data_IF_276938619260
#
_entry.id   IF_276938619260
#
_cell.length_a   1.000
_cell.length_b   1.000
_cell.length_c   1.000
_cell.angle_alpha   90.00
_cell.angle_beta   90.00
_cell.angle_gamma   90.00
#
_symmetry.space_group_name_H-M   'P 1'
#
loop_
_entity.id
_entity.type
_entity.pdbx_description
1 polymer ?
#
# COMPACT_ATOMS: atom_id res chain seq x y z
N UNK A 1 -22.93 -20.57 -5.79
CA UNK A 1 -21.88 -20.54 -5.50
C UNK A 1 -21.46 -19.25 -7.32
N UNK A 2 -21.63 -18.55 -7.15
CA UNK A 2 -20.97 -17.45 -8.03
C UNK A 2 -20.57 -15.88 -7.57
N UNK A 3 -19.45 -15.66 -7.88
CA UNK A 3 -19.19 -14.04 -8.11
C UNK A 3 -19.37 -13.55 -6.65
N UNK A 4 -18.03 -13.27 -6.05
CA UNK A 4 -17.67 -12.29 -5.01
C UNK A 4 -17.02 -11.17 -5.96
N UNK A 5 -17.41 -10.70 -6.88
CA UNK A 5 -17.15 -9.26 -7.83
C UNK A 5 -16.96 -8.21 -6.88
N UNK A 6 -16.55 -8.13 -5.43
CA UNK A 6 -16.99 -7.26 -4.60
C UNK A 6 -16.32 -5.93 -5.38
N UNK A 7 -17.02 -5.00 -5.86
CA UNK A 7 -16.86 -3.65 -6.51
C UNK A 7 -15.36 -3.14 -5.89
N UNK A 8 -14.26 -3.11 -6.72
CA UNK A 8 -12.85 -2.60 -6.23
C UNK A 8 -12.61 -1.86 -7.20
N UNK A 9 -13.55 -0.46 -6.38
CA UNK A 9 -13.75 1.05 -7.42
C UNK A 9 -13.80 1.74 -5.93
N UNK A 10 -13.11 1.37 -4.81
CA UNK A 10 -12.04 2.37 -3.82
C UNK A 10 -11.00 3.36 -4.68
N UNK A 11 -11.90 4.63 -4.52
CA UNK A 11 -11.01 5.94 -4.40
C UNK A 11 -9.70 5.74 -4.57
N UNK A 12 -8.50 5.90 -5.31
CA UNK A 12 -7.09 5.67 -4.51
C UNK A 12 -7.09 6.71 -3.63
N UNK A 13 -7.79 8.28 -3.36
CA UNK A 13 -7.80 8.97 -2.42
C UNK A 13 -7.98 9.14 -1.02
N UNK A 14 -8.77 7.93 -0.76
CA UNK A 14 -9.31 7.91 0.58
C UNK A 14 -8.97 6.94 1.84
N UNK A 15 -7.45 6.19 1.75
CA UNK A 15 -7.20 5.37 2.19
C UNK A 15 -5.84 4.69 2.51
N UNK A 16 -5.63 5.97 3.23
CA UNK A 16 -4.18 6.19 4.28
C UNK A 16 -4.27 5.04 5.23
N UNK A 17 -3.40 4.09 5.28
CA UNK A 17 -3.13 3.19 6.28
C UNK A 17 -3.25 3.84 7.46
N UNK A 18 -3.88 3.32 8.28
CA UNK A 18 -3.81 3.63 9.83
C UNK A 18 -3.01 3.21 10.78
N UNK A 19 -2.48 3.73 11.96
CA UNK A 19 -1.79 3.23 12.70
C UNK A 19 -3.02 1.91 13.22
N UNK A 20 -4.09 1.88 13.64
CA UNK A 20 -4.68 0.69 14.13
C UNK A 20 -4.28 -0.60 13.20
N UNK A 21 -4.88 -0.33 11.57
CA UNK A 21 -4.25 -1.24 10.62
C UNK A 21 -2.72 -1.80 10.72
N UNK A 22 -2.27 -0.89 10.85
CA UNK A 22 -0.34 -1.20 11.15
C UNK A 22 -0.07 -2.28 12.31
N UNK A 23 -1.03 -1.46 13.12
CA UNK A 23 -1.29 -2.55 14.69
C UNK A 23 -2.03 -3.81 14.79
N UNK A 24 -2.89 -4.05 13.72
CA UNK A 24 -3.20 -5.15 13.65
C UNK A 24 -2.72 -6.58 12.89
N UNK A 25 -1.84 -6.11 12.21
CA UNK A 25 -0.73 -6.65 11.46
C UNK A 25 -0.11 -7.48 12.47
N UNK A 26 0.02 -8.58 11.99
CA UNK A 26 0.95 -10.14 12.91
C UNK A 26 2.32 -9.64 13.09
N UNK A 27 3.06 -9.01 14.27
CA UNK A 27 4.44 -8.57 14.13
C UNK A 27 4.74 -7.41 14.46
N UNK A 28 3.40 -6.43 14.38
CA UNK A 28 3.25 -5.01 14.62
C UNK A 28 2.65 -4.41 15.32
N UNK A 29 1.97 -5.52 16.52
CA UNK A 29 1.17 -5.03 17.29
C UNK A 29 1.52 -4.59 18.51
N UNK A 30 2.83 -4.18 18.96
CA UNK A 30 3.79 -3.42 19.89
C UNK A 30 4.42 -2.40 19.19
N UNK A 31 3.94 -1.80 18.52
CA UNK A 31 4.87 -0.39 17.70
C UNK A 31 3.99 0.49 18.26
N UNK A 32 4.78 1.53 18.71
CA UNK A 32 4.61 2.65 19.35
C UNK A 32 4.02 3.66 18.10
N UNK A 33 2.96 4.80 18.27
CA UNK A 33 2.47 5.63 17.23
C UNK A 33 3.40 6.03 15.95
N UNK A 34 4.59 6.47 16.93
CA UNK A 34 5.89 6.88 15.89
C UNK A 34 6.45 5.93 14.64
N UNK A 35 6.46 4.68 15.53
CA UNK A 35 7.13 3.66 14.65
C UNK A 35 6.13 3.06 13.64
N UNK A 36 4.53 2.84 13.94
CA UNK A 36 3.38 2.61 12.75
C UNK A 36 3.19 3.65 11.80
N UNK A 37 4.07 5.19 12.17
CA UNK A 37 3.43 6.07 11.17
C UNK A 37 5.03 6.19 10.22
N UNK A 38 6.22 5.60 10.96
CA UNK A 38 7.44 5.00 9.82
C UNK A 38 7.05 3.70 8.70
N UNK A 39 6.41 3.22 9.43
CA UNK A 39 5.72 2.07 8.44
C UNK A 39 4.84 2.46 7.54
N UNK A 40 3.92 2.56 7.75
CA UNK A 40 3.33 4.07 6.65
C UNK A 40 3.85 4.77 5.75
N UNK A 41 4.92 5.57 6.53
CA UNK A 41 5.43 5.90 5.53
C UNK A 41 6.68 5.57 4.15
N UNK A 42 7.47 4.59 4.49
CA UNK A 42 8.23 3.41 4.17
C UNK A 42 7.57 2.90 3.17
N UNK A 43 6.20 2.12 3.49
CA UNK A 43 4.93 1.36 2.57
C UNK A 43 5.12 2.33 1.40
N UNK A 44 4.40 3.76 1.53
CA UNK A 44 3.86 4.69 0.62
C UNK A 44 5.43 4.86 -0.29
N UNK A 45 6.43 5.03 0.37
CA UNK A 45 7.52 5.50 -0.29
C UNK A 45 8.35 4.19 -1.80
N UNK A 46 8.00 2.96 -0.65
CA UNK A 46 8.30 1.81 -1.51
C UNK A 46 7.38 1.65 -2.49
N UNK A 47 5.88 1.75 -2.50
CA UNK A 47 4.69 1.89 -3.89
C UNK A 47 5.13 2.56 -4.73
N UNK A 48 5.63 4.07 -4.42
CA UNK A 48 6.35 5.14 -5.32
C UNK A 48 7.33 4.55 -6.21
N UNK A 49 8.71 4.05 -5.18
CA UNK A 49 9.75 3.04 -6.23
C UNK A 49 8.89 2.05 -6.86
N UNK A 50 7.97 1.15 -6.58
CA UNK A 50 7.65 0.05 -7.61
C UNK A 50 7.03 -0.02 -8.80
N UNK A 51 6.38 1.13 -8.90
CA UNK A 51 5.60 1.75 -9.45
C UNK A 51 5.98 2.75 -10.90
N UNK A 52 6.79 3.27 -9.99
CA UNK A 52 7.84 4.64 -11.40
C UNK A 52 8.82 2.85 -11.76
N UNK A 53 9.27 2.30 -10.87
CA UNK A 53 10.30 1.02 -12.00
C UNK A 53 9.36 0.16 -13.27
N UNK A 54 7.93 -0.17 -12.59
CA UNK A 54 7.13 -0.78 -13.32
C UNK A 54 6.42 0.20 -14.90
N UNK A 55 6.69 1.29 -14.57
CA UNK A 55 6.45 2.75 -15.66
C UNK A 55 7.71 2.65 -16.57
N UNK A 56 9.13 2.60 -15.74
CA UNK A 56 10.36 3.03 -16.69
C UNK A 56 10.32 1.64 -17.60
N UNK A 57 10.25 0.66 -17.11
CA UNK A 57 10.31 -0.49 -17.61
C UNK A 57 9.45 -1.02 -18.88
N UNK A 58 7.90 -0.63 -18.61
CA UNK A 58 7.15 -0.70 -19.82
C UNK A 58 7.21 0.22 -20.82
N UNK A 59 7.76 1.42 -19.92
CA UNK A 59 8.34 2.45 -21.59
C UNK A 59 9.27 2.05 -22.12
N UNK A 60 10.42 1.08 -21.56
CA UNK A 60 11.74 0.31 -22.65
C UNK A 60 10.79 -0.76 -23.55
N UNK A 61 9.94 -1.27 -23.38
CA UNK A 61 9.24 -2.42 -23.66
C UNK A 61 8.17 -1.91 -25.31
N UNK A 62 7.44 -0.39 -25.28
CA UNK A 62 7.35 -0.21 -26.21
C UNK A 62 8.15 0.14 -27.12
N UNK A 63 9.29 0.91 -26.94
CA UNK A 63 10.20 1.59 -27.47
C UNK A 63 11.07 -0.17 -28.47
#
# INVERSE_FOLDING_TARGET
>A
MADEAKNYKRSFRDADLTIDEIRSCKGFEHFTDEQALQVIANFKEFSLIVFNYYRRNLRKRLE
#
